data_IF_875189743342
#
_entry.id   IF_875189743342
#
_cell.length_a   1.000
_cell.length_b   1.000
_cell.length_c   1.000
_cell.angle_alpha   90.00
_cell.angle_beta   90.00
_cell.angle_gamma   90.00
#
_symmetry.space_group_name_H-M   'P 1'
#
loop_
_entity.id
_entity.type
_entity.pdbx_description
1 polymer ?
#
# COMPACT_ATOMS: atom_id res chain seq x y z
N UNK A 1 25.40 23.73 -13.50
CA UNK A 1 24.77 23.08 -14.67
C UNK A 1 23.07 23.20 -14.08
N UNK A 2 22.11 23.13 -15.20
CA UNK A 2 20.90 22.73 -14.83
C UNK A 2 20.69 21.24 -15.55
N UNK A 3 19.67 20.46 -14.45
CA UNK A 3 19.38 19.02 -14.77
C UNK A 3 19.01 19.01 -16.23
N UNK A 4 19.34 18.05 -16.47
CA UNK A 4 18.83 17.70 -18.18
C UNK A 4 17.27 17.39 -18.11
N UNK A 5 16.58 17.63 -18.58
CA UNK A 5 14.82 17.04 -18.68
C UNK A 5 15.27 15.39 -18.84
N UNK A 6 14.62 15.11 -18.53
CA UNK A 6 13.86 13.15 -18.40
C UNK A 6 12.68 13.39 -19.31
N UNK A 7 13.05 12.33 -20.66
CA UNK A 7 12.68 12.68 -21.74
C UNK A 7 11.76 10.92 -21.63
N UNK A 8 12.25 10.11 -20.96
CA UNK A 8 12.44 8.70 -21.03
C UNK A 8 11.43 8.84 -19.76
N UNK A 9 9.89 8.64 -19.48
CA UNK A 9 9.08 8.42 -18.34
C UNK A 9 8.80 7.12 -18.24
N UNK A 10 9.15 5.90 -18.97
CA UNK A 10 8.55 4.40 -18.74
C UNK A 10 8.64 3.88 -17.93
N UNK A 11 9.73 4.72 -16.75
CA UNK A 11 9.85 4.06 -15.17
C UNK A 11 8.97 4.75 -14.38
N UNK A 12 8.25 5.98 -14.62
CA UNK A 12 7.74 6.79 -13.79
C UNK A 12 6.15 6.10 -13.16
N UNK A 13 6.11 6.25 -12.29
CA UNK A 13 4.75 5.82 -11.69
C UNK A 13 4.26 6.86 -10.94
N UNK A 14 2.82 7.31 -11.16
CA UNK A 14 2.53 8.45 -9.85
C UNK A 14 1.29 7.41 -8.88
N UNK A 15 1.58 8.40 -8.05
CA UNK A 15 -0.05 7.90 -6.94
C UNK A 15 -1.26 8.71 -7.64
N UNK A 16 -2.18 8.03 -7.16
CA UNK A 16 -3.43 8.47 -7.53
C UNK A 16 -3.91 9.53 -6.07
N UNK A 17 -3.43 9.29 -5.16
CA UNK A 17 -3.65 10.64 -4.23
C UNK A 17 -2.49 12.15 -4.77
N UNK A 18 -1.31 11.99 -5.86
CA UNK A 18 -0.80 13.17 -5.98
C UNK A 18 -1.54 14.35 -6.48
N UNK A 19 -3.06 13.27 -7.32
CA UNK A 19 -3.52 14.67 -7.94
C UNK A 19 -5.29 14.12 -7.58
N UNK A 20 -5.23 14.47 -5.90
CA UNK A 20 -6.17 14.14 -4.64
C UNK A 20 -7.77 14.50 -5.59
N UNK A 21 -8.03 15.44 -6.38
CA UNK A 21 -9.22 16.05 -6.56
C UNK A 21 -9.64 15.53 -7.66
N UNK A 22 -8.62 14.46 -8.13
CA UNK A 22 -9.32 13.80 -9.88
C UNK A 22 -9.77 12.72 -9.50
N UNK A 23 -10.85 12.23 -10.00
CA UNK A 23 -11.35 10.84 -9.91
C UNK A 23 -10.49 10.19 -10.60
N UNK A 24 -10.65 8.27 -10.59
CA UNK A 24 -9.89 7.67 -11.15
C UNK A 24 -10.10 7.54 -12.71
N UNK A 25 -11.04 7.68 -13.16
CA UNK A 25 -11.05 8.54 -14.49
C UNK A 25 -10.20 9.36 -15.26
N UNK A 26 -10.31 10.53 -14.45
CA UNK A 26 -9.07 11.84 -14.81
C UNK A 26 -8.10 11.33 -14.38
N UNK A 27 -7.71 10.50 -13.57
CA UNK A 27 -5.96 10.71 -12.89
C UNK A 27 -5.96 9.31 -14.17
N UNK A 28 -6.47 8.24 -14.81
CA UNK A 28 -5.95 7.55 -16.21
C UNK A 28 -5.49 7.78 -17.14
N UNK A 29 -6.44 8.84 -17.32
CA UNK A 29 -6.61 9.70 -18.54
C UNK A 29 -5.44 10.64 -18.87
N UNK A 30 -5.33 11.80 -17.83
CA UNK A 30 -4.02 12.55 -17.65
C UNK A 30 -3.04 11.61 -17.59
N UNK A 31 -2.70 11.13 -16.91
CA UNK A 31 -1.22 9.86 -16.41
C UNK A 31 -0.77 9.47 -18.10
N UNK A 32 -1.66 9.27 -18.83
CA UNK A 32 -1.65 8.44 -20.15
C UNK A 32 -1.14 9.32 -21.10
N UNK A 33 -1.90 10.52 -21.03
CA UNK A 33 -2.12 11.35 -21.69
C UNK A 33 -0.29 12.21 -21.82
N UNK A 34 -0.04 12.33 -20.39
CA UNK A 34 1.48 12.84 -19.91
C UNK A 34 2.37 11.98 -20.51
N UNK A 35 2.23 10.80 -20.68
CA UNK A 35 3.31 9.58 -21.24
C UNK A 35 3.83 9.26 -19.63
N UNK A 36 3.43 8.83 -18.44
CA UNK A 36 3.55 8.16 -17.50
C UNK A 36 3.49 6.58 -18.02
N UNK A 37 3.75 5.60 -17.48
CA UNK A 37 3.84 4.57 -17.72
C UNK A 37 3.21 3.41 -16.64
N UNK A 38 3.58 4.37 -15.12
CA UNK A 38 2.66 3.29 -14.14
C UNK A 38 1.95 3.98 -12.87
N UNK A 39 0.93 3.53 -12.65
CA UNK A 39 0.18 3.97 -11.76
C UNK A 39 0.37 3.32 -10.53
N UNK A 40 -0.07 3.55 -8.80
CA UNK A 40 -0.06 3.36 -8.12
C UNK A 40 -1.72 3.61 -7.44
N UNK A 41 -2.19 2.94 -7.37
CA UNK A 41 -3.73 3.13 -6.60
C UNK A 41 -3.98 3.18 -5.14
N UNK A 42 -4.49 4.30 -5.05
CA UNK A 42 -5.54 4.78 -3.17
C UNK A 42 -6.41 4.09 -3.12
N UNK A 43 -6.67 3.32 -2.57
CA UNK A 43 -8.15 2.92 -1.80
C UNK A 43 -9.32 4.07 -2.19
N UNK A 44 -9.28 5.31 -1.99
CA UNK A 44 -10.42 5.86 -2.11
C UNK A 44 -10.64 6.06 -3.24
N UNK A 45 -9.73 5.91 -4.20
CA UNK A 45 -9.69 6.16 -5.85
C UNK A 45 -10.68 5.03 -6.44
N UNK A 46 -10.18 3.88 -6.13
CA UNK A 46 -11.03 2.63 -6.37
C UNK A 46 -12.34 2.68 -5.96
N UNK A 47 -12.66 2.52 -4.25
CA UNK A 47 -14.42 2.95 -4.16
C UNK A 47 -14.87 4.32 -4.49
N UNK A 48 -14.46 5.13 -5.31
CA UNK A 48 -14.92 6.34 -5.33
C UNK A 48 -15.54 6.17 -7.37
N UNK A 49 -14.49 5.12 -7.50
CA UNK A 49 -15.17 4.51 -9.24
C UNK A 49 -16.26 3.66 -9.08
N UNK A 50 -16.02 2.32 -7.82
CA UNK A 50 -16.57 1.20 -7.84
C UNK A 50 -15.53 0.13 -8.57
N UNK A 51 -15.34 -1.02 -7.67
CA UNK A 51 -14.09 -1.92 -7.90
C UNK A 51 -14.49 -2.44 -9.59
N UNK A 52 -15.84 -3.01 -9.87
CA UNK A 52 -15.84 -3.49 -11.24
C UNK A 52 -15.45 -2.68 -12.50
N UNK A 53 -16.33 -1.17 -12.34
CA UNK A 53 -14.71 -0.13 -13.46
C UNK A 53 -13.95 0.42 -13.03
N UNK A 54 -13.25 0.31 -12.19
CA UNK A 54 -11.63 0.30 -12.11
C UNK A 54 -11.33 -0.23 -12.44
N UNK A 55 -11.19 -1.93 -12.33
CA UNK A 55 -10.78 -2.90 -12.97
C UNK A 55 -10.98 -2.89 -14.80
N UNK A 56 -12.37 -2.75 -15.07
CA UNK A 56 -12.10 -2.41 -16.64
C UNK A 56 -11.70 -1.48 -17.25
N UNK A 57 -11.55 -0.36 -16.59
CA UNK A 57 -10.91 1.27 -16.33
C UNK A 57 -9.63 0.97 -17.16
N UNK A 58 -8.74 -0.07 -15.78
CA UNK A 58 -7.68 0.32 -15.74
C UNK A 58 -6.99 -1.46 -17.11
N UNK A 59 -7.86 -2.28 -17.43
CA UNK A 59 -7.72 -3.02 -18.39
C UNK A 59 -7.65 -2.56 -19.77
N UNK A 60 -8.11 -1.29 -19.88
CA UNK A 60 -8.66 -0.81 -21.21
C UNK A 60 -7.07 0.62 -21.28
N UNK A 61 -6.38 0.46 -20.31
CA UNK A 61 -5.16 1.65 -20.13
C UNK A 61 -4.11 1.08 -20.63
N UNK A 62 -2.85 2.16 -21.27
CA UNK A 62 -2.14 1.96 -21.40
C UNK A 62 -1.18 1.93 -20.04
N UNK A 63 -1.41 2.37 -18.71
CA UNK A 63 -0.82 2.27 -17.85
C UNK A 63 -0.68 1.19 -16.94
N UNK A 64 0.51 0.63 -16.29
CA UNK A 64 0.82 -0.42 -15.54
C UNK A 64 0.53 0.00 -14.37
N UNK A 65 -0.90 -0.88 -13.54
CA UNK A 65 -0.68 -1.12 -12.04
C UNK A 65 0.74 -1.70 -11.26
N UNK A 66 1.42 -0.45 -10.67
CA UNK A 66 2.21 -1.03 -9.72
C UNK A 66 2.06 -1.11 -8.24
N UNK A 67 1.04 -1.09 -7.98
CA UNK A 67 0.77 -1.11 -6.48
C UNK A 67 -0.06 -0.76 -5.74
N UNK A 68 -0.72 -1.01 -4.90
CA UNK A 68 -2.16 -0.83 -4.14
C UNK A 68 -1.68 -0.02 -2.90
N UNK A 69 -2.18 1.50 -2.51
CA UNK A 69 -2.11 1.86 -1.14
C UNK A 69 -3.38 2.22 -0.59
N UNK A 70 -3.33 2.40 0.96
CA UNK A 70 -2.62 1.60 2.01
C UNK A 70 -3.24 0.92 2.68
N UNK A 71 -2.62 -0.42 2.90
CA UNK A 71 -2.99 -1.46 3.95
C UNK A 71 -2.42 -1.12 5.60
N UNK A 72 -2.52 -2.00 6.31
CA UNK A 72 -1.42 -1.71 7.65
C UNK A 72 -2.50 -1.05 9.12
N UNK A 73 -2.25 -0.35 9.56
CA UNK A 73 -2.39 -0.11 10.58
C UNK A 73 -3.26 -1.03 12.07
N UNK A 74 -2.02 -2.39 12.24
CA UNK A 74 -2.48 -3.32 12.44
C UNK A 74 -2.59 -2.95 14.31
N UNK A 75 -1.65 -2.11 14.54
CA UNK A 75 -2.00 -1.94 16.61
C UNK A 75 -3.27 -1.02 16.90
N UNK A 76 -3.72 -1.91 18.24
CA UNK A 76 -4.56 -1.74 18.96
C UNK A 76 -4.25 -2.11 19.99
N UNK A 77 -5.13 -1.64 21.02
CA UNK A 77 -5.48 -2.35 22.56
C UNK A 77 -6.25 -3.11 22.09
N UNK A 78 -7.56 -3.29 21.52
CA UNK A 78 -8.29 -4.64 22.09
C UNK A 78 -7.95 -5.26 20.78
N UNK A 79 -8.06 -6.79 21.24
CA UNK A 79 -7.97 -7.65 20.57
C UNK A 79 -8.67 -8.18 18.93
N UNK A 80 -10.29 -7.66 19.13
CA UNK A 80 -11.60 -7.28 18.44
C UNK A 80 -10.94 -6.48 16.77
N UNK A 81 -10.31 -5.09 17.37
CA UNK A 81 -9.76 -4.38 16.45
C UNK A 81 -8.59 -4.56 15.85
N UNK A 82 -7.68 -5.53 16.50
CA UNK A 82 -6.39 -6.10 15.63
C UNK A 82 -7.37 -7.21 14.36
N UNK A 83 -8.36 -7.84 14.87
CA UNK A 83 -8.66 -8.87 13.98
C UNK A 83 -9.11 -7.97 12.92
N UNK A 84 -10.10 -6.87 13.47
CA UNK A 84 -11.02 -6.10 11.80
C UNK A 84 -9.71 -5.62 11.20
N UNK A 85 -8.56 -4.81 11.72
CA UNK A 85 -7.50 -4.08 10.79
C UNK A 85 -6.97 -5.58 9.81
N UNK A 86 -6.80 -6.92 10.61
CA UNK A 86 -6.49 -8.01 9.39
C UNK A 86 -7.75 -8.09 8.56
N UNK A 87 -8.67 -7.95 8.81
CA UNK A 87 -9.70 -8.85 8.17
C UNK A 87 -9.65 -7.22 6.88
N UNK A 88 -9.71 -5.96 7.28
CA UNK A 88 -9.66 -5.26 6.34
C UNK A 88 -8.96 -5.30 5.19
N UNK A 89 -7.26 -5.52 5.50
CA UNK A 89 -6.26 -5.76 4.90
C UNK A 89 -6.45 -7.22 3.76
N UNK A 90 -7.26 -7.73 4.62
CA UNK A 90 -7.49 -8.80 3.52
C UNK A 90 -8.49 -8.82 2.33
N UNK A 91 -9.28 -7.96 2.52
CA UNK A 91 -10.02 -7.03 1.39
C UNK A 91 -9.49 -6.54 0.47
N UNK A 92 -8.18 -5.47 0.79
CA UNK A 92 -7.53 -4.62 0.25
C UNK A 92 -6.56 -5.65 -0.72
N UNK A 93 -5.76 -6.95 -0.24
CA UNK A 93 -4.99 -7.75 -0.81
C UNK A 93 -6.65 -8.24 -1.69
N UNK A 94 -7.64 -8.80 -1.97
CA UNK A 94 -8.66 -8.97 -2.33
C UNK A 94 -8.69 -7.88 -4.02
N UNK A 95 -8.70 -6.67 -3.53
CA UNK A 95 -9.03 -5.73 -4.32
C UNK A 95 -7.71 -5.57 -4.64
N UNK A 96 -6.39 -5.63 -4.27
CA UNK A 96 -5.02 -5.36 -5.57
C UNK A 96 -4.61 -6.98 -6.58
N UNK A 97 -5.41 -7.76 -6.04
CA UNK A 97 -5.40 -8.55 -6.99
C UNK A 97 -6.49 -8.50 -7.86
N UNK A 98 -7.61 -8.28 -8.00
CA UNK A 98 -8.63 -7.30 -8.95
C UNK A 98 -8.48 -6.54 -9.67
N UNK A 99 -7.75 -5.56 -9.56
CA UNK A 99 -6.60 -4.63 -10.07
C UNK A 99 -5.63 -4.46 -10.93
N UNK A 100 -4.94 -5.72 -10.51
CA UNK A 100 -3.97 -6.38 -11.04
C UNK A 100 -2.46 -5.24 -10.25
N UNK A 101 -2.69 -5.20 -8.92
CA UNK A 101 -2.02 -4.85 -8.20
C UNK A 101 -0.71 -5.42 -7.50
N UNK A 102 0.55 -5.97 -7.88
CA UNK A 102 1.11 -6.91 -7.59
C UNK A 102 2.15 -6.32 -6.11
N UNK A 103 1.66 -5.19 -5.25
CA UNK A 103 1.95 -5.38 -4.10
C UNK A 103 1.42 -4.09 -3.23
N UNK A 104 1.04 -5.03 -2.16
CA UNK A 104 0.25 -3.75 -1.05
C UNK A 104 1.08 -3.46 -0.30
N UNK A 105 0.65 -1.72 0.00
CA UNK A 105 1.73 -0.92 0.65
C UNK A 105 1.09 -0.73 2.49
N UNK A 106 2.10 -1.42 2.96
CA UNK A 106 1.60 -0.85 4.39
C UNK A 106 2.22 -0.06 5.07
N UNK A 107 1.30 0.68 5.43
CA UNK A 107 1.67 1.78 6.82
C UNK A 107 1.39 1.08 8.13
N UNK A 108 2.00 0.53 9.02
CA UNK A 108 1.96 -0.17 9.69
C UNK A 108 1.35 0.04 10.51
N UNK A 109 1.04 1.59 11.57
CA UNK A 109 -0.08 1.81 12.38
C UNK A 109 0.80 2.06 13.68
N UNK A 110 0.42 2.31 14.79
CA UNK A 110 0.93 2.61 16.11
C UNK A 110 -0.30 2.88 16.91
N UNK A 111 -0.19 2.31 18.16
CA UNK A 111 -0.99 2.75 19.17
C UNK A 111 -1.02 3.63 20.05
N UNK A 112 -1.08 4.76 20.74
CA UNK A 112 -0.09 5.91 21.36
C UNK A 112 -0.43 5.15 22.86
N UNK A 113 -1.04 4.50 22.96
CA UNK A 113 -1.50 3.36 24.86
C UNK A 113 -0.94 2.17 24.72
N UNK A 114 0.35 2.50 23.97
CA UNK A 114 1.63 1.54 24.12
C UNK A 114 2.88 1.15 24.04
N UNK A 115 3.65 0.84 24.16
CA UNK A 115 5.16 0.90 23.49
C UNK A 115 5.34 0.50 22.12
N UNK A 116 6.15 1.18 21.69
CA UNK A 116 6.47 1.28 19.81
C UNK A 116 6.94 -0.32 19.73
N UNK A 117 7.56 -1.34 20.86
CA UNK A 117 8.32 -2.18 20.93
C UNK A 117 6.80 -3.98 20.70
N UNK A 118 5.55 -3.11 21.42
CA UNK A 118 4.45 -3.92 21.61
C UNK A 118 3.68 -3.45 20.29
N UNK A 119 3.80 -2.52 19.57
CA UNK A 119 2.83 -2.30 18.32
C UNK A 119 3.59 -2.58 17.32
N UNK A 120 5.29 -2.73 17.22
CA UNK A 120 5.82 -3.87 16.38
C UNK A 120 5.68 -5.01 16.32
N UNK A 121 5.07 -5.60 17.68
CA UNK A 121 4.90 -6.96 17.81
C UNK A 121 3.57 -7.60 17.24
N UNK A 122 2.52 -6.69 17.18
CA UNK A 122 1.40 -6.55 16.71
C UNK A 122 1.56 -6.34 15.55
N UNK A 123 1.97 -5.66 14.97
CA UNK A 123 2.13 -5.66 13.55
C UNK A 123 2.60 -6.64 12.54
N UNK A 124 3.82 -7.84 13.28
CA UNK A 124 4.21 -8.69 12.97
C UNK A 124 3.33 -9.75 12.55
N UNK A 125 2.85 -9.89 14.14
CA UNK A 125 1.44 -11.04 14.03
C UNK A 125 0.69 -10.63 13.03
N UNK A 126 -0.04 -9.64 13.04
CA UNK A 126 -1.19 -9.29 11.64
C UNK A 126 -0.76 -9.49 10.33
N UNK A 127 0.42 -9.21 10.15
CA UNK A 127 1.08 -9.11 8.49
C UNK A 127 1.32 -11.04 8.38
N UNK A 128 1.90 -11.41 9.53
CA UNK A 128 1.86 -12.59 9.59
C UNK A 128 0.48 -13.72 9.21
N UNK A 129 -0.32 -13.04 9.70
CA UNK A 129 -1.51 -13.69 9.41
C UNK A 129 -2.67 -13.48 7.86
N UNK A 130 -1.63 -12.74 7.43
CA UNK A 130 -2.05 -11.94 5.85
C UNK A 130 -1.32 -12.86 4.79
N UNK A 131 -0.13 -13.68 5.06
CA UNK A 131 0.71 -14.18 4.13
C UNK A 131 0.19 -15.07 3.61
N UNK A 132 -0.93 -16.61 3.49
CA UNK A 132 -1.16 -17.41 3.23
C UNK A 132 -2.18 -16.27 1.87
N UNK A 133 -2.45 -15.81 2.79
CA UNK A 133 -4.00 -15.25 2.01
C UNK A 133 -3.29 -13.90 0.85
N UNK A 134 -2.28 -13.75 0.75
CA UNK A 134 -1.64 -13.09 0.39
C UNK A 134 -0.81 -13.56 -0.80
N UNK A 135 -0.34 -14.79 -0.89
CA UNK A 135 0.33 -15.93 -1.82
C UNK A 135 -0.56 -16.26 -2.62
N UNK A 136 -1.89 -16.52 -2.26
CA UNK A 136 -3.12 -16.81 -2.72
C UNK A 136 -3.29 -15.90 -3.90
N UNK A 137 -3.27 -14.52 -3.76
CA UNK A 137 -3.81 -13.33 -4.53
C UNK A 137 -2.57 -12.66 -5.24
N UNK A 138 -1.40 -13.35 -5.38
CA UNK A 138 -0.52 -13.50 -6.28
C UNK A 138 0.46 -11.85 -5.70
N UNK A 139 -0.25 -11.43 -4.72
CA UNK A 139 0.19 -10.06 -3.74
C UNK A 139 1.20 -10.08 -3.31
N UNK A 140 2.65 -9.24 -2.82
CA UNK A 140 3.64 -9.14 -1.99
C UNK A 140 3.55 -7.86 -0.94
N UNK A 141 3.37 -7.99 0.54
CA UNK A 141 3.06 -7.27 1.27
C UNK A 141 4.51 -5.87 1.25
N UNK A 142 4.23 -4.65 1.22
CA UNK A 142 5.25 -4.09 1.43
C UNK A 142 5.11 -2.82 2.59
N UNK A 143 6.62 -3.35 3.61
CA UNK A 143 6.50 -2.26 4.71
C UNK A 143 6.73 -1.11 4.48
N UNK A 144 5.91 0.21 4.37
CA UNK A 144 6.49 1.56 4.73
C UNK A 144 7.00 1.99 6.33
N UNK A 145 8.04 2.24 6.44
CA UNK A 145 9.06 3.16 7.39
C UNK A 145 8.43 4.63 7.23
N UNK A 146 7.68 5.16 7.28
CA UNK A 146 7.31 6.44 7.55
C UNK A 146 8.95 7.21 8.63
N UNK A 147 8.32 8.80 7.83
CA UNK A 147 8.96 9.83 8.81
C UNK A 147 8.56 9.93 10.12
N UNK A 148 10.09 9.89 11.01
CA UNK A 148 10.06 10.43 12.50
C UNK A 148 9.14 10.95 13.03
N UNK A 149 8.90 12.01 12.39
CA UNK A 149 8.28 12.73 12.96
C UNK A 149 6.26 12.12 13.10
N UNK A 150 6.05 10.85 12.53
CA UNK A 150 5.23 10.10 13.05
C UNK A 150 5.01 8.81 13.48
N UNK A 151 5.89 8.81 14.22
CA UNK A 151 6.40 7.76 14.93
C UNK A 151 5.04 7.89 16.42
N UNK A 152 4.51 7.16 16.66
CA UNK A 152 3.73 6.55 18.05
C UNK A 152 2.46 7.38 17.27
N UNK A 153 1.82 8.08 16.47
CA UNK A 153 1.53 8.26 16.03
C UNK A 153 0.13 8.22 14.77
N UNK A 154 0.99 7.85 13.97
CA UNK A 154 1.11 6.75 12.56
C UNK A 154 1.86 5.49 12.37
N UNK A 155 2.57 5.57 12.28
CA UNK A 155 3.58 3.67 12.88
C UNK A 155 4.70 3.90 13.65
N UNK A 156 4.97 2.94 14.29
CA UNK A 156 5.54 2.25 15.05
C UNK A 156 7.10 1.60 14.20
N UNK A 157 7.05 1.76 12.79
CA UNK A 157 8.27 1.57 11.87
C UNK A 157 8.35 3.26 11.09
N UNK A 158 9.99 3.69 11.56
CA UNK A 158 10.08 4.71 11.28
C UNK A 158 11.89 4.85 10.93
N UNK A 159 12.37 3.82 10.49
CA UNK A 159 13.38 3.45 9.65
C UNK A 159 13.18 2.27 8.73
N UNK A 160 14.48 2.40 7.81
CA UNK A 160 14.76 1.29 6.99
C UNK A 160 14.85 0.09 8.03
N UNK A 161 16.42 0.11 8.95
CA UNK A 161 16.16 -0.98 9.80
C UNK A 161 15.27 -1.93 10.50
N UNK A 162 14.09 -1.11 11.22
CA UNK A 162 13.22 -1.31 11.93
C UNK A 162 12.53 -2.61 10.30
N UNK A 163 12.22 -1.71 9.44
CA UNK A 163 11.12 -2.57 8.37
C UNK A 163 11.60 -4.20 8.25
N UNK A 164 13.73 -3.77 8.22
CA UNK A 164 14.21 -4.99 7.73
C UNK A 164 14.10 -6.10 9.10
N UNK A 165 14.46 -5.33 10.45
CA UNK A 165 13.84 -6.68 11.36
C UNK A 165 12.75 -7.17 11.61
N UNK A 166 11.95 -6.71 11.08
CA UNK A 166 10.28 -6.97 11.09
C UNK A 166 9.94 -7.84 10.12
N UNK A 167 10.65 -7.82 8.86
CA UNK A 167 10.84 -8.85 7.86
C UNK A 167 11.81 -10.52 8.15
N UNK A 168 12.65 -9.97 8.82
CA UNK A 168 14.10 -10.79 9.68
C UNK A 168 12.72 -11.60 10.64
N UNK A 169 11.98 -11.23 11.46
CA UNK A 169 11.38 -11.90 12.33
C UNK A 169 10.04 -12.26 11.84
N UNK A 170 9.36 -12.26 10.91
CA UNK A 170 8.20 -12.65 9.96
C UNK A 170 9.03 -13.82 9.57
N UNK A 171 10.54 -13.64 8.68
CA UNK A 171 10.87 -14.97 7.91
C UNK A 171 9.88 -15.10 6.64
N UNK A 172 9.51 -14.44 6.04
CA UNK A 172 8.54 -14.66 4.83
C UNK A 172 9.30 -13.87 3.67
N UNK A 173 9.59 -14.20 2.62
CA UNK A 173 10.17 -13.76 1.27
C UNK A 173 9.43 -13.16 0.76
N UNK A 174 7.88 -12.81 1.35
CA UNK A 174 6.71 -12.05 0.60
C UNK A 174 6.80 -10.80 1.11
N UNK A 175 7.07 -10.37 2.05
CA UNK A 175 7.48 -9.21 2.86
C UNK A 175 8.08 -8.64 2.37
#
# INVERSE_FOLDING_TARGET
MPPKPIHDLSKLAVHTITTKPWSLREAVEGYAAAGVRGITLWRDAIEGAGLDEAVAMLADSPLEVVGLARGGFFPAEAASERQAAINDNRVLIDMAEAVGAPVLVLVCGAWPGQSMEDSRRQIAAGIAALLDHATDAEVRLAIEPLHPMYADTRSAVVTMGQANDLIDAIGDERV
#
